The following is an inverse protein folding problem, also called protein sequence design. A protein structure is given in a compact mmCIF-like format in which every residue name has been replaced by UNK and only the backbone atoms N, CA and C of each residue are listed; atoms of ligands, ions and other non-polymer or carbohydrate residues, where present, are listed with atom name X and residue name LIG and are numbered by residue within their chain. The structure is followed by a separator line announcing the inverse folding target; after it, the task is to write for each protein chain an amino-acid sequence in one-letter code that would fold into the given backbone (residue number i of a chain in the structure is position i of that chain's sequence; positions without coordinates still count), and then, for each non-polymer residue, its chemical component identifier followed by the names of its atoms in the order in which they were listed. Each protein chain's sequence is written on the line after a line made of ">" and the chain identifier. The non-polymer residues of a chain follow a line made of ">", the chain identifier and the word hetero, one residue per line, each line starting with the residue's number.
data_IF_813005114168
#
_entry.id   IF_813005114168
#
_cell.length_a   1.000
_cell.length_b   1.000
_cell.length_c   1.000
_cell.angle_alpha   90.00
_cell.angle_beta   90.00
_cell.angle_gamma   90.00
#
_symmetry.space_group_name_H-M   'P 1'
#
loop_
_entity.id
_entity.type
_entity.pdbx_description
1 polymer ?
#
# COMPACT_ATOMS: atom_id res chain seq x y z
N UNK A 1 -6.69 0.44 4.19
CA UNK A 1 -7.05 2.25 4.13
C UNK A 1 -8.59 2.35 4.86
N UNK A 2 -9.31 1.13 5.18
CA UNK A 2 -10.17 1.16 5.38
C UNK A 2 -10.49 1.27 7.14
N UNK A 3 -9.40 0.87 7.35
CA UNK A 3 -9.04 0.81 8.99
C UNK A 3 -9.22 2.09 9.75
N UNK A 4 -8.84 3.27 9.03
CA UNK A 4 -8.85 4.23 8.86
C UNK A 4 -10.28 5.29 8.93
N UNK A 5 -11.41 4.32 8.54
CA UNK A 5 -12.72 4.77 8.63
C UNK A 5 -13.46 5.47 9.69
N UNK A 6 -13.64 6.67 10.35
CA UNK A 6 -14.62 6.65 11.48
C UNK A 6 -13.34 6.99 12.32
N UNK A 7 -11.84 7.07 11.88
CA UNK A 7 -10.66 7.39 13.29
C UNK A 7 -10.04 8.69 12.34
N UNK A 8 -9.22 8.86 13.52
CA UNK A 8 -7.98 10.49 13.20
C UNK A 8 -7.02 9.54 12.73
N UNK A 9 -6.65 10.15 11.29
CA UNK A 9 -5.24 10.02 10.88
C UNK A 9 -4.19 11.05 10.98
N UNK A 10 -3.11 10.87 11.48
CA UNK A 10 -2.28 9.49 11.83
C UNK A 10 -2.59 8.82 12.68
N UNK A 11 -2.96 9.15 13.92
CA UNK A 11 -2.98 8.83 15.61
C UNK A 11 -4.11 7.18 16.03
N UNK A 12 -4.57 6.79 14.59
CA UNK A 12 -5.77 5.72 14.91
C UNK A 12 -4.33 4.48 14.50
N UNK A 13 -3.18 4.62 14.49
CA UNK A 13 -2.65 3.57 14.43
C UNK A 13 -2.15 3.12 15.63
N UNK A 14 -2.64 3.67 16.70
CA UNK A 14 -2.09 3.74 17.89
C UNK A 14 -3.39 2.70 18.70
N UNK A 15 -4.93 2.79 18.21
CA UNK A 15 -5.77 1.85 17.98
C UNK A 15 -5.82 0.59 17.44
N UNK A 16 -4.66 0.49 16.54
CA UNK A 16 -4.24 -0.83 15.77
C UNK A 16 -3.90 -1.78 16.82
N UNK A 17 -2.31 -0.94 17.19
CA UNK A 17 -1.37 -1.81 18.04
C UNK A 17 -1.80 -2.29 19.44
N UNK A 18 -2.75 -1.36 19.92
CA UNK A 18 -3.84 -1.67 20.89
C UNK A 18 -4.47 -2.59 20.76
N UNK A 19 -4.78 -3.02 19.65
CA UNK A 19 -5.86 -4.21 19.42
C UNK A 19 -5.23 -5.34 19.17
N UNK A 20 -3.84 -5.35 18.82
CA UNK A 20 -3.31 -6.86 18.55
C UNK A 20 -2.10 -6.83 19.59
N UNK A 21 -2.08 -5.90 20.52
CA UNK A 21 -1.23 -6.07 21.88
C UNK A 21 -1.08 -7.49 22.56
N UNK A 22 -2.07 -8.46 22.20
CA UNK A 22 -1.71 -9.79 23.03
C UNK A 22 -2.01 -10.22 22.33
N UNK A 23 -1.46 -10.49 20.98
CA UNK A 23 -1.01 -11.85 19.99
C UNK A 23 0.60 -11.37 19.50
N UNK A 24 0.90 -12.41 19.93
CA UNK A 24 2.71 -12.35 19.62
C UNK A 24 2.93 -12.42 18.00
N UNK A 25 1.82 -12.99 17.53
CA UNK A 25 2.22 -13.71 15.82
C UNK A 25 1.96 -12.24 15.30
N UNK A 26 0.66 -11.49 15.61
CA UNK A 26 0.50 -10.07 14.74
C UNK A 26 1.17 -9.03 14.98
N UNK A 27 1.69 -8.52 13.35
CA UNK A 27 2.43 -7.49 13.73
C UNK A 27 1.94 -6.25 12.45
N UNK A 28 1.64 -4.93 13.37
CA UNK A 28 1.77 -4.02 12.83
C UNK A 28 2.93 -3.04 11.69
N UNK A 29 2.84 -3.52 10.28
CA UNK A 29 3.64 -2.55 9.93
C UNK A 29 3.24 -1.34 8.83
N UNK A 30 3.81 -0.36 9.55
CA UNK A 30 3.47 0.89 8.94
C UNK A 30 5.04 1.76 9.33
N UNK A 31 5.86 1.50 7.80
CA UNK A 31 7.50 1.78 8.29
C UNK A 31 7.73 1.47 9.01
N UNK A 32 7.79 -0.22 9.33
CA UNK A 32 8.37 -0.57 10.07
C UNK A 32 8.90 -2.06 9.05
N UNK A 33 10.45 -2.58 9.52
CA UNK A 33 10.97 -3.55 9.27
C UNK A 33 10.53 -5.12 10.31
N UNK A 34 10.61 -5.77 10.01
CA UNK A 34 10.32 -7.45 10.64
C UNK A 34 11.30 -8.38 10.32
N UNK A 35 12.30 -8.86 10.47
CA UNK A 35 13.16 -9.74 10.23
C UNK A 35 12.44 -11.25 10.67
N UNK A 36 12.15 -11.84 9.71
CA UNK A 36 12.12 -13.40 10.15
C UNK A 36 12.75 -14.37 9.18
N UNK A 37 12.94 -15.40 10.10
CA UNK A 37 13.52 -16.96 8.94
C UNK A 37 14.72 -16.00 7.95
N UNK A 38 15.77 -15.16 7.97
CA UNK A 38 16.38 -14.30 7.36
C UNK A 38 16.64 -13.51 6.24
N UNK A 39 14.99 -13.48 6.47
CA UNK A 39 14.05 -12.74 5.17
C UNK A 39 13.20 -11.13 6.50
N UNK A 40 14.13 -9.78 5.59
CA UNK A 40 13.77 -8.65 5.98
C UNK A 40 12.03 -8.07 5.37
N UNK A 41 11.29 -7.54 5.93
CA UNK A 41 9.89 -7.44 5.86
C UNK A 41 9.84 -6.11 5.69
N UNK A 42 9.64 -5.38 4.92
CA UNK A 42 9.24 -3.85 4.40
C UNK A 42 7.98 -3.21 4.66
N UNK A 43 7.23 -3.12 5.78
CA UNK A 43 6.02 -3.09 5.39
C UNK A 43 5.48 -1.36 5.49
N UNK A 44 4.41 -0.29 4.72
CA UNK A 44 4.00 0.67 4.92
C UNK A 44 2.82 0.32 4.25
N UNK A 45 1.81 1.66 4.85
CA UNK A 45 0.25 1.52 4.06
C UNK A 45 0.70 2.14 2.38
N UNK A 46 1.81 2.56 2.07
CA UNK A 46 2.14 3.39 1.36
C UNK A 46 1.30 3.96 0.48
N UNK A 47 0.69 5.36 1.38
CA UNK A 47 -0.53 5.89 0.43
C UNK A 47 -0.29 6.94 -0.66
N UNK A 48 -1.15 7.51 -1.37
CA UNK A 48 -0.91 7.57 -2.29
C UNK A 48 -0.24 8.94 -2.44
N UNK A 49 0.04 9.65 -3.88
CA UNK A 49 1.05 10.55 -4.12
C UNK A 49 0.00 11.55 -5.38
N UNK A 50 -1.15 10.96 -5.47
CA UNK A 50 -2.39 11.26 -6.76
C UNK A 50 -1.61 11.18 -8.00
N UNK A 51 -0.83 10.40 -8.27
CA UNK A 51 0.35 10.28 -9.36
C UNK A 51 0.86 11.40 -9.60
N UNK A 52 1.48 12.44 -8.54
CA UNK A 52 2.20 13.27 -8.62
C UNK A 52 1.40 14.71 -8.29
N UNK A 53 0.39 14.33 -8.13
CA UNK A 53 -0.78 15.20 -7.66
C UNK A 53 -1.75 15.22 -9.11
N UNK A 54 -1.17 14.79 -10.26
CA UNK A 54 -2.07 15.10 -11.70
C UNK A 54 -3.77 14.42 -11.30
N UNK A 55 -4.02 13.53 -10.10
CA UNK A 55 -4.94 12.81 -10.49
C UNK A 55 -5.78 13.96 -8.83
N UNK A 56 -4.66 14.69 -8.37
CA UNK A 56 -5.66 15.04 -6.83
C UNK A 56 -7.09 15.49 -7.07
N UNK A 57 -7.48 16.20 -8.12
CA UNK A 57 -9.19 16.29 -8.39
C UNK A 57 -9.95 15.47 -8.50
N UNK A 58 -9.50 14.92 -9.44
CA UNK A 58 -9.93 13.40 -9.68
C UNK A 58 -10.60 13.19 -8.23
N UNK A 59 -9.58 12.56 -7.45
CA UNK A 59 -9.59 11.93 -6.32
C UNK A 59 -10.86 12.53 -5.24
N UNK A 60 -10.36 13.30 -5.02
CA UNK A 60 -11.01 13.93 -4.15
C UNK A 60 -12.76 14.09 -4.24
N UNK A 61 -13.07 14.02 -5.61
CA UNK A 61 -14.30 14.15 -5.74
C UNK A 61 -15.00 12.25 -6.05
N UNK A 62 -13.93 11.55 -6.55
CA UNK A 62 -14.79 10.51 -6.29
C UNK A 62 -14.46 9.57 -5.34
N UNK A 63 -14.17 9.75 -4.77
CA UNK A 63 -13.99 8.95 -3.63
C UNK A 63 -14.22 9.31 -2.03
N UNK A 64 -14.98 8.21 -1.29
CA UNK A 64 -15.48 8.38 0.47
C UNK A 64 -14.54 9.21 1.00
N UNK A 65 -13.14 8.24 0.88
CA UNK A 65 -12.36 8.08 1.87
C UNK A 65 -11.80 9.31 2.33
N UNK A 66 -11.66 10.98 2.34
CA UNK A 66 -11.51 11.73 1.85
C UNK A 66 -12.28 12.41 3.56
N UNK A 67 -13.74 11.94 3.12
CA UNK A 67 -15.23 12.47 4.24
C UNK A 67 -15.06 11.48 5.41
N UNK A 68 -14.40 10.19 5.06
CA UNK A 68 -14.81 9.42 6.23
C UNK A 68 -13.88 9.26 7.06
N UNK A 69 -12.26 9.73 6.85
CA UNK A 69 -11.00 9.97 7.49
C UNK A 69 -11.37 10.70 8.09
N UNK A 70 -11.04 10.60 9.43
CA UNK A 70 -11.36 12.22 10.41
C UNK A 70 -9.47 12.99 10.72
N UNK A 71 -9.34 14.15 10.28
CA UNK A 71 -8.33 14.52 10.54
C UNK A 71 -8.70 16.29 9.27
N UNK A 72 -9.90 16.59 8.95
CA UNK A 72 -10.03 17.88 9.18
C UNK A 72 -11.42 18.03 7.76
N UNK A 73 -10.82 18.77 6.56
CA UNK A 73 -11.44 18.84 5.14
C UNK A 73 -10.95 18.06 4.69
N UNK A 74 -11.66 17.61 3.27
CA UNK A 74 -11.11 16.40 2.15
C UNK A 74 -9.86 16.86 2.05
N UNK A 75 -9.19 18.25 2.13
CA UNK A 75 -7.73 18.79 1.40
C UNK A 75 -6.71 18.53 2.32
N UNK A 76 -7.42 18.89 3.65
CA UNK A 76 -6.44 18.50 4.75
C UNK A 76 -6.31 16.96 4.57
N UNK A 77 -7.27 15.86 4.47
CA UNK A 77 -6.86 14.82 4.96
C UNK A 77 -5.94 14.60 3.23
N UNK A 78 -6.63 14.74 2.31
CA UNK A 78 -5.31 14.75 1.20
C UNK A 78 -4.10 14.81 0.96
N UNK A 79 -3.92 15.83 1.95
CA UNK A 79 -2.60 16.36 2.16
C UNK A 79 -1.78 15.38 3.14
N UNK A 80 -2.50 15.09 4.32
CA UNK A 80 -2.12 14.27 5.53
C UNK A 80 -1.27 13.14 4.62
N UNK A 81 -2.32 12.33 3.58
CA UNK A 81 -1.91 11.15 3.33
C UNK A 81 -0.57 11.21 1.97
N UNK A 82 -0.90 12.31 1.13
CA UNK A 82 0.25 12.63 0.63
C UNK A 82 1.88 12.71 1.00
N UNK A 83 1.62 13.51 2.31
CA UNK A 83 2.80 14.06 3.14
C UNK A 83 3.23 12.16 4.12
N UNK A 84 2.62 11.47 4.26
CA UNK A 84 2.73 10.17 4.90
C UNK A 84 3.56 9.06 3.47
N UNK A 85 2.65 9.39 2.61
CA UNK A 85 3.29 8.48 1.08
C UNK A 85 5.22 9.16 1.01
N UNK A 86 5.41 10.41 1.54
CA UNK A 86 6.88 10.98 1.20
C UNK A 86 7.31 10.42 2.35
N UNK A 87 7.10 10.32 3.50
CA UNK A 87 7.90 9.43 4.75
C UNK A 87 7.62 8.00 4.43
N UNK A 88 6.86 7.40 3.78
CA UNK A 88 6.55 5.94 3.98
C UNK A 88 8.35 5.22 2.52
N UNK A 89 8.15 6.44 0.91
CA UNK A 89 9.17 6.85 0.22
C UNK A 89 10.26 6.62 0.67
N UNK A 90 10.31 8.35 1.72
CA UNK A 90 11.88 7.99 2.30
C UNK A 90 12.73 6.93 3.38
N UNK A 91 11.32 6.72 3.70
CA UNK A 91 12.05 5.24 4.71
C UNK A 91 12.29 4.22 4.07
N UNK A 92 11.89 3.87 2.68
CA UNK A 92 11.93 2.54 2.42
C UNK A 92 12.74 2.46 1.64
N UNK A 93 13.46 3.55 0.75
CA UNK A 93 14.62 4.17 0.37
C UNK A 93 16.06 4.05 1.14
N UNK A 94 15.63 4.58 2.38
CA UNK A 94 16.77 4.31 3.66
C UNK A 94 16.53 2.43 4.03
N UNK A 95 15.94 2.39 4.30
CA UNK A 95 16.07 0.69 3.87
C UNK A 95 16.85 -0.43 3.25
N UNK A 96 16.46 0.33 1.75
CA UNK A 96 17.13 -0.45 0.91
C UNK A 96 18.90 -0.07 0.96
N UNK A 97 18.80 0.60 1.65
CA UNK A 97 20.77 1.30 1.37
C UNK A 97 21.21 0.55 2.61
N UNK A 98 20.76 0.12 3.67
CA UNK A 98 21.16 -1.28 4.32
C UNK A 98 21.71 -2.26 3.69
N UNK A 99 22.55 -2.73 4.61
CA UNK A 99 23.24 -4.50 3.75
C UNK A 99 22.34 -5.51 3.05
N UNK A 100 22.83 -5.86 1.76
CA UNK A 100 22.03 -6.22 1.37
C UNK A 100 21.56 -7.50 1.64
N UNK A 101 19.78 -7.77 1.89
CA UNK A 101 19.27 -8.92 2.32
C UNK A 101 18.35 -9.46 1.30
N UNK A 102 17.50 -10.58 1.24
CA UNK A 102 16.54 -11.37 0.85
C UNK A 102 15.45 -10.14 1.43
N UNK A 103 14.51 -9.86 0.51
CA UNK A 103 13.86 -8.67 1.06
C UNK A 103 12.50 -8.20 0.34
N UNK A 104 11.22 -9.08 0.86
CA UNK A 104 9.76 -8.86 0.96
C UNK A 104 9.51 -7.31 1.23
N UNK A 105 8.51 -6.79 0.23
CA UNK A 105 7.66 -5.49 0.54
C UNK A 105 6.06 -5.64 0.65
N UNK A 106 5.50 -4.95 1.76
CA UNK A 106 4.44 -5.39 1.88
C UNK A 106 3.89 -4.07 2.17
N UNK A 107 2.56 -3.90 1.09
CA UNK A 107 1.59 -2.43 0.99
C UNK A 107 0.24 -2.80 1.00
N UNK A 108 -0.49 -1.47 1.32
CA UNK A 108 -1.64 -1.47 1.04
C UNK A 108 -2.20 -1.34 -0.54
N UNK A 109 -1.91 0.12 -0.85
CA UNK A 109 -2.02 0.61 -2.34
C UNK A 109 -1.18 -0.24 -3.15
N UNK A 110 -1.85 -0.35 -4.64
CA UNK A 110 -0.16 -1.10 -5.81
C UNK A 110 1.07 0.14 -5.94
N UNK A 111 2.17 -0.97 -6.31
CA UNK A 111 3.19 0.13 -6.15
C UNK A 111 3.45 0.25 -7.47
N UNK A 112 2.46 0.11 -8.58
CA UNK A 112 2.74 0.35 -10.45
C UNK A 112 1.45 0.45 -10.49
N UNK A 113 1.03 1.35 -11.40
CA UNK A 113 -0.28 0.93 -12.52
C UNK A 113 -0.28 -0.01 -13.12
N UNK A 114 0.43 -1.20 -13.57
CA UNK A 114 0.53 -2.21 -13.72
C UNK A 114 -0.55 -3.11 -13.20
N UNK A 115 -0.70 -2.59 -11.74
CA UNK A 115 -1.90 -3.43 -11.04
C UNK A 115 -2.94 -3.38 -11.42
N UNK A 116 -3.20 -2.22 -12.03
CA UNK A 116 -4.71 -1.61 -12.47
C UNK A 116 -5.34 -2.38 -13.04
N UNK A 117 -6.43 -3.02 -13.04
CA UNK A 117 -7.67 -3.30 -13.96
C UNK A 117 -7.89 -2.60 -15.05
N UNK A 118 -7.93 -4.15 -16.21
CA UNK A 118 -7.81 -3.02 -17.41
C UNK A 118 -8.85 -2.15 -17.88
N UNK A 119 -10.28 -2.21 -16.80
CA UNK A 119 -11.99 -1.47 -16.98
C UNK A 119 -11.24 -0.11 -16.24
N UNK A 120 -10.21 0.23 -15.27
CA UNK A 120 -9.88 1.53 -15.21
C UNK A 120 -8.68 2.38 -15.79
N UNK A 121 -8.32 1.60 -16.62
CA UNK A 121 -7.31 1.80 -17.44
C UNK A 121 -7.78 3.59 -17.71
N UNK A 122 -6.51 4.48 -17.96
CA UNK A 122 -6.42 5.93 -17.89
C UNK A 122 -7.21 6.47 -17.06
N UNK A 123 -7.99 6.17 -16.15
CA UNK A 123 -8.74 6.56 -14.98
C UNK A 123 -7.88 7.82 -14.26
N UNK A 124 -8.08 8.70 -14.04
CA UNK A 124 -7.20 9.37 -13.28
C UNK A 124 -8.03 8.86 -11.57
N UNK A 125 -9.02 8.20 -11.52
CA UNK A 125 -8.99 7.91 -9.68
C UNK A 125 -8.05 6.91 -9.34
N UNK A 126 -7.70 6.14 -10.28
CA UNK A 126 -6.16 5.25 -9.91
C UNK A 126 -5.41 5.92 -9.88
N UNK A 127 -5.18 6.78 -9.95
CA UNK A 127 -4.12 8.13 -8.80
C UNK A 127 -4.40 7.89 -7.29
N UNK A 128 -5.22 7.48 -6.82
CA UNK A 128 -5.57 7.13 -5.49
C UNK A 128 -5.00 5.76 -5.20
N UNK A 129 -5.19 4.90 -6.08
CA UNK A 129 -4.87 3.32 -5.79
C UNK A 129 -3.70 3.28 -5.89
N UNK A 130 -2.29 3.45 -6.87
CA UNK A 130 -1.72 2.88 -7.50
C UNK A 130 -0.47 4.57 -7.17
N UNK A 131 0.76 3.92 -6.11
CA UNK A 131 1.81 4.39 -7.05
C UNK A 131 2.84 4.24 -7.88
N UNK A 132 3.40 5.18 -8.97
CA UNK A 132 4.31 4.88 -9.79
C UNK A 132 5.90 4.46 -9.77
N UNK A 133 6.19 3.01 -9.26
CA UNK A 133 7.44 2.61 -8.58
C UNK A 133 8.00 2.23 -9.45
N UNK A 134 7.95 2.07 -10.55
CA UNK A 134 8.48 0.92 -11.72
C UNK A 134 9.82 1.36 -11.26
N UNK A 135 10.04 2.21 -11.26
CA UNK A 135 11.80 2.70 -11.40
C UNK A 135 12.62 2.07 -9.98
N UNK A 136 11.91 2.48 -9.27
CA UNK A 136 12.44 2.71 -7.54
C UNK A 136 12.50 0.50 -7.52
N UNK A 137 11.09 0.09 -7.86
CA UNK A 137 11.58 -1.49 -7.87
C UNK A 137 12.86 -2.43 -8.88
N UNK A 138 13.11 -1.24 -10.27
CA UNK A 138 14.42 -1.90 -10.48
C UNK A 138 15.33 -1.69 -9.30
N UNK A 139 15.64 -0.55 -9.13
CA UNK A 139 16.77 -0.01 -8.40
C UNK A 139 17.02 -0.86 -6.96
N UNK A 140 15.54 -0.89 -6.16
CA UNK A 140 15.76 -1.67 -4.74
C UNK A 140 15.65 -3.13 -5.32
N UNK A 141 15.56 -4.11 -6.29
CA UNK A 141 15.64 -5.50 -5.85
C UNK A 141 14.78 -6.23 -5.29
N UNK A 142 13.83 -5.89 -4.77
CA UNK A 142 12.64 -6.48 -3.61
C UNK A 142 12.88 -7.92 -4.25
N UNK A 143 12.38 -9.20 -3.29
CA UNK A 143 12.27 -10.38 -4.15
C UNK A 143 10.79 -10.57 -4.41
N UNK A 144 10.13 -10.43 -3.73
CA UNK A 144 8.55 -9.90 -3.68
C UNK A 144 7.92 -8.89 -3.22
N UNK A 145 6.77 -8.28 -3.91
CA UNK A 145 5.79 -6.99 -3.40
C UNK A 145 4.76 -7.38 -3.32
N UNK A 146 4.16 -7.31 -1.94
CA UNK A 146 2.58 -7.67 -1.95
C UNK A 146 2.09 -6.73 -1.69
N UNK A 147 0.89 -6.42 -2.47
CA UNK A 147 0.18 -5.67 -1.94
C UNK A 147 -1.61 -6.10 -1.93
N UNK A 148 -2.30 -4.94 -2.27
CA UNK A 148 -4.05 -4.96 -2.13
C UNK A 148 -4.49 -3.48 -2.88
N UNK A 149 -5.75 -3.72 -2.06
CA UNK A 149 -6.72 -1.94 -2.75
C UNK A 149 -7.62 -2.54 -3.60
N UNK A 150 -6.53 -2.88 -4.83
CA UNK A 150 -7.61 -3.11 -5.98
C UNK A 150 -8.65 -3.27 -6.64
N UNK A 151 -9.12 -4.64 -4.96
CA UNK A 151 -10.13 -5.95 -5.51
C UNK A 151 -9.98 -6.80 -6.87
N UNK A 152 -8.63 -6.51 -7.73
CA UNK A 152 -8.76 -7.46 -8.81
C UNK A 152 -7.27 -7.84 -8.21
N UNK A 153 -6.93 -9.18 -9.25
CA UNK A 153 -5.46 -9.85 -8.85
C UNK A 153 -4.72 -9.15 -9.63
N UNK A 154 -3.55 -9.57 -9.22
CA UNK A 154 -2.37 -8.85 -10.08
C UNK A 154 -1.42 -10.16 -9.76
N UNK A 155 -0.55 -10.27 -10.54
CA UNK A 155 0.84 -11.42 -10.44
C UNK A 155 1.75 -11.10 -11.53
N UNK A 156 2.74 -10.40 -11.65
CA UNK A 156 3.58 -9.51 -12.79
C UNK A 156 5.10 -9.39 -12.08
N UNK A 157 6.26 -8.73 -12.93
CA UNK A 157 7.10 -8.79 -13.13
C UNK A 157 7.58 -7.68 -13.48
N UNK A 158 8.42 -6.52 -12.69
CA UNK A 158 9.16 -5.81 -12.48
C UNK A 158 10.49 -6.20 -12.64
N UNK A 159 11.71 -6.10 -13.47
CA UNK A 159 12.66 -6.81 -13.27
C UNK A 159 12.81 -8.09 -12.78
N UNK A 160 13.48 -8.24 -11.67
CA UNK A 160 13.43 -9.35 -10.89
C UNK A 160 12.23 -9.72 -10.13
N UNK A 161 11.50 -8.43 -9.43
CA UNK A 161 10.75 -8.32 -8.60
C UNK A 161 9.98 -8.96 -9.05
N UNK A 162 8.84 -10.00 -8.15
CA UNK A 162 7.59 -10.66 -8.51
C UNK A 162 6.63 -9.12 -7.54
N UNK A 163 5.61 -8.93 -8.05
CA UNK A 163 4.40 -7.78 -7.60
C UNK A 163 3.20 -9.12 -7.50
N UNK A 164 2.80 -9.01 -6.53
CA UNK A 164 1.45 -10.06 -6.30
C UNK A 164 0.13 -9.08 -5.56
N UNK A 165 -0.90 -9.29 -6.12
CA UNK A 165 -2.22 -8.93 -5.62
C UNK A 165 -3.30 -9.85 -5.35
N UNK A 166 -3.50 -10.20 -4.25
CA UNK A 166 -4.71 -11.61 -3.96
C UNK A 166 -5.70 -11.02 -3.08
N UNK A 167 -6.55 -10.01 -3.51
CA UNK A 167 -7.67 -9.36 -2.50
C UNK A 167 -8.50 -9.94 -2.65
N UNK A 168 -9.60 -10.28 -1.79
CA UNK A 168 -11.07 -10.82 -1.59
C UNK A 168 -11.90 -9.62 -2.50
N UNK A 169 -11.92 -8.69 -1.86
CA UNK A 169 -13.01 -7.33 -2.65
C UNK A 169 -14.41 -7.75 -1.75
N UNK A 170 -15.40 -6.80 -1.99
CA UNK A 170 -16.33 -7.39 -1.79
C UNK A 170 -17.64 -8.66 -2.39
N UNK A 171 -18.02 -9.14 -1.04
CA UNK A 171 -18.92 -10.05 -1.51
C UNK A 171 -19.68 -10.29 -2.96
N UNK A 172 -19.87 -9.27 -3.62
CA UNK A 172 -20.71 -8.63 -4.61
C UNK A 172 -19.89 -8.58 -5.97
N UNK A 173 -18.55 -8.68 -5.72
CA UNK A 173 -17.58 -8.61 -6.89
C UNK A 173 -17.12 -10.25 -7.38
N UNK A 174 -17.53 -10.84 -6.42
CA UNK A 174 -17.66 -12.63 -6.91
C UNK A 174 -16.47 -13.03 -6.53
N UNK A 175 -15.14 -12.79 -5.83
CA UNK A 175 -14.07 -13.50 -5.96
C UNK A 175 -14.27 -14.19 -5.16
N UNK A 176 -13.46 -15.67 -5.36
CA UNK A 176 -13.44 -16.92 -4.77
C UNK A 176 -12.76 -16.69 -3.24
N UNK A 177 -13.03 -16.79 -2.22
CA UNK A 177 -12.53 -16.91 -0.89
C UNK A 177 -11.29 -17.84 -1.03
N UNK A 178 -9.74 -17.11 -0.90
CA UNK A 178 -8.99 -18.43 -0.94
C UNK A 178 -7.65 -17.40 -0.52
N UNK A 179 -6.27 -18.30 -0.35
CA UNK A 179 -4.97 -17.58 -0.30
C UNK A 179 -4.22 -18.22 -1.30
N UNK A 180 -3.07 -17.28 -1.75
CA UNK A 180 -2.02 -17.48 -3.21
C UNK A 180 -0.73 -17.86 -1.98
N UNK A 181 -0.31 -19.53 -1.99
CA UNK A 181 1.15 -18.91 -1.54
C UNK A 181 2.32 -18.76 -2.78
N UNK A 182 3.30 -18.21 -1.99
CA UNK A 182 4.45 -17.44 -3.02
C UNK A 182 5.61 -17.84 -2.71
N UNK A 183 6.55 -18.21 -3.01
CA UNK A 183 7.68 -18.30 -2.63
C UNK A 183 8.56 -17.96 -3.01
N UNK A 184 9.38 -16.94 -1.69
CA UNK A 184 10.57 -16.31 -1.80
C UNK A 184 12.29 -16.76 -1.58
#
# INVERSE_FOLDING_TARGET
>A
NHEYYGKRFPQAIDLFKEAIRQDPQAFILEKQRLDLDGIRFLGTTLWTDYAGGRHLAACLRGVSEFRVIEGGNPEEVARALWQDHKQALAWLHEQFQQSATDTVVVTHHAPSFMSQAPLFAGSAISGLFCVELYDQILEWGPKLWIHGHLHDKADYRIGPTRVVCNPWGYPQEGNPKGFTIVEV
#
